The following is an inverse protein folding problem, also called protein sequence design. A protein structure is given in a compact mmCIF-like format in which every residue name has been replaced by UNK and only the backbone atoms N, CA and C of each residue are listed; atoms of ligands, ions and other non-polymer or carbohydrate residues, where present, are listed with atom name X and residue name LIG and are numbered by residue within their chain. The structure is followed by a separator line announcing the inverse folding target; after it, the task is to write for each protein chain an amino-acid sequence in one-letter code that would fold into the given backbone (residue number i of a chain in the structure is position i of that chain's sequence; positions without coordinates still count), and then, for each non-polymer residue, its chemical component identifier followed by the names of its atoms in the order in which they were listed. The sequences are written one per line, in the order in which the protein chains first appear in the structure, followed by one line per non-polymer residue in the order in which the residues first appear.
data_IF_575202048706
#
_entry.id   IF_575202048706
#
_cell.length_a   1.000
_cell.length_b   1.000
_cell.length_c   1.000
_cell.angle_alpha   90.00
_cell.angle_beta   90.00
_cell.angle_gamma   90.00
#
_symmetry.space_group_name_H-M   'P 1'
#
loop_
_entity.id
_entity.type
_entity.pdbx_description
1 polymer ?
#
# COMPACT_ATOMS: atom_id res chain seq x y z
N UNK A 1 4.05 -0.07 0.60
CA UNK A 1 3.04 -1.33 1.29
C UNK A 1 1.80 -0.84 0.08
N UNK A 2 0.87 -2.12 -0.14
CA UNK A 2 0.10 -1.81 -1.60
C UNK A 2 -1.58 -2.59 -0.35
N UNK A 3 -2.28 -2.06 -0.43
CA UNK A 3 -3.52 -2.62 -0.50
C UNK A 3 -4.60 -2.28 -1.30
N UNK A 4 -5.30 -3.30 -1.49
CA UNK A 4 -6.29 -2.89 -2.37
C UNK A 4 -7.64 -3.14 -2.43
N UNK A 5 -8.69 -2.65 -2.43
CA UNK A 5 -9.84 -3.63 -2.79
C UNK A 5 -10.41 -3.74 -4.35
N UNK A 6 -10.21 -5.08 -4.43
CA UNK A 6 -10.24 -5.79 -5.97
C UNK A 6 -12.41 -5.80 -6.31
N UNK A 7 -12.80 -5.03 -7.25
CA UNK A 7 -13.77 -5.26 -7.65
C UNK A 7 -14.22 -5.86 -8.68
N UNK A 8 -13.69 -6.16 -9.76
CA UNK A 8 -13.44 -6.83 -10.47
C UNK A 8 -11.74 -7.11 -11.34
N UNK A 9 -12.01 -8.02 -12.05
CA UNK A 9 -10.53 -8.35 -12.54
C UNK A 9 -9.65 -7.34 -13.17
N UNK A 10 -10.22 -6.40 -13.67
CA UNK A 10 -9.75 -5.15 -14.30
C UNK A 10 -10.13 -3.61 -13.64
N UNK A 11 -10.73 -3.41 -12.72
CA UNK A 11 -10.49 -2.51 -11.42
C UNK A 11 -10.64 -2.95 -9.97
N UNK A 12 -9.55 -2.03 -9.86
CA UNK A 12 -9.55 -2.35 -8.10
C UNK A 12 -8.66 -0.94 -7.42
N UNK A 13 -10.07 -0.52 -6.33
CA UNK A 13 -9.26 0.69 -5.52
C UNK A 13 -8.18 1.11 -4.59
N UNK A 14 -7.62 1.47 -3.98
CA UNK A 14 -6.36 1.64 -2.88
C UNK A 14 -7.49 1.89 -1.79
N UNK A 15 -6.87 1.36 -0.76
CA UNK A 15 -7.70 0.39 0.68
C UNK A 15 -6.95 2.14 1.41
N UNK A 16 -8.26 3.00 1.85
CA UNK A 16 -7.62 3.74 2.87
C UNK A 16 -7.53 3.19 4.26
N UNK A 17 -6.46 2.97 4.91
CA UNK A 17 -5.79 2.34 5.77
C UNK A 17 -6.07 4.14 6.94
N UNK A 18 -6.54 3.57 7.75
CA UNK A 18 -6.56 4.29 9.13
C UNK A 18 -5.33 4.68 9.46
N UNK A 19 -5.23 5.70 10.49
CA UNK A 19 -3.49 6.42 10.70
C UNK A 19 -2.90 5.63 11.50
N UNK A 20 -3.86 4.86 12.35
CA UNK A 20 -3.57 4.39 13.77
C UNK A 20 -1.97 3.05 13.02
N UNK A 21 -2.79 2.35 12.07
CA UNK A 21 -2.31 0.93 11.18
C UNK A 21 -1.17 1.42 10.49
N UNK A 22 -1.26 2.46 9.49
CA UNK A 22 -0.02 3.00 9.26
C UNK A 22 1.34 3.26 9.46
N UNK A 23 1.07 4.22 11.05
CA UNK A 23 1.50 4.77 12.02
C UNK A 23 2.49 3.03 12.66
N UNK A 24 1.37 2.19 12.89
CA UNK A 24 2.44 0.93 13.09
C UNK A 24 3.14 0.04 12.16
N UNK A 25 2.28 0.21 11.54
CA UNK A 25 3.24 -0.71 10.09
C UNK A 25 4.48 -0.01 9.73
N UNK A 26 4.54 1.21 9.82
CA UNK A 26 5.66 2.25 9.42
C UNK A 26 6.73 1.55 10.60
N UNK A 27 6.31 1.72 11.85
CA UNK A 27 7.34 1.68 12.78
C UNK A 27 7.53 0.33 12.88
N UNK A 28 7.21 -1.04 12.47
CA UNK A 28 7.22 -2.08 12.59
C UNK A 28 8.18 -2.31 11.60
N UNK A 29 8.13 -1.66 10.26
CA UNK A 29 8.99 -2.41 9.03
C UNK A 29 10.25 -1.51 9.11
N UNK A 30 10.24 0.00 9.63
CA UNK A 30 11.30 0.82 9.71
C UNK A 30 12.42 -0.25 10.90
N UNK A 31 12.15 -1.02 11.57
CA UNK A 31 12.48 -1.61 12.91
C UNK A 31 13.86 -2.49 12.26
N UNK A 32 13.46 -2.85 10.67
CA UNK A 32 14.26 -3.60 10.07
C UNK A 32 15.35 -3.31 9.42
N UNK A 33 16.59 -3.44 9.68
CA UNK A 33 18.10 -2.68 9.37
C UNK A 33 18.45 -2.19 7.97
N UNK A 34 17.68 -2.94 6.77
CA UNK A 34 17.99 -2.60 5.85
C UNK A 34 16.77 -1.85 5.32
N UNK A 35 16.03 -1.49 5.74
CA UNK A 35 14.74 -0.76 4.84
C UNK A 35 15.11 0.39 5.96
N UNK A 36 15.40 1.40 4.47
CA UNK A 36 15.22 2.88 4.75
C UNK A 36 13.92 3.67 4.91
N UNK A 37 12.92 3.38 4.20
CA UNK A 37 11.78 3.85 3.83
C UNK A 37 10.35 3.19 3.52
N UNK A 38 9.79 3.66 4.09
CA UNK A 38 8.13 2.82 4.08
C UNK A 38 6.96 3.85 3.26
N UNK A 39 6.62 3.63 1.93
CA UNK A 39 6.12 4.10 1.71
C UNK A 39 4.48 3.56 1.40
N UNK A 40 3.23 4.14 1.33
CA UNK A 40 2.14 3.70 0.79
C UNK A 40 1.12 4.19 -0.61
N UNK A 41 1.43 3.00 -1.27
CA UNK A 41 0.77 3.59 -2.82
C UNK A 41 -1.00 3.10 -2.97
N UNK A 42 -1.30 4.90 -2.84
CA UNK A 42 -2.83 5.25 -3.35
C UNK A 42 -3.65 5.51 -4.72
N UNK A 43 -2.68 4.96 -5.90
CA UNK A 43 -2.96 5.34 -7.34
C UNK A 43 -4.12 3.48 -7.19
N UNK A 44 -4.81 4.21 -8.04
CA UNK A 44 -6.26 3.22 -8.61
C UNK A 44 -5.66 1.88 -10.03
N UNK A 45 -6.15 1.40 -9.58
CA UNK A 45 -6.61 0.03 -11.13
C UNK A 45 -7.57 0.72 -11.69
N UNK A 46 -7.50 0.91 -13.10
CA UNK A 46 -6.66 1.88 -13.40
C UNK A 46 -6.10 3.17 -12.50
N UNK A 47 -5.13 3.83 -13.49
CA UNK A 47 -4.45 3.47 -14.28
C UNK A 47 -3.17 2.83 -14.16
N UNK A 48 -2.65 2.40 -12.89
CA UNK A 48 -1.94 1.59 -12.00
C UNK A 48 -2.26 -0.02 -12.10
N UNK A 49 -1.38 -0.81 -12.44
CA UNK A 49 -1.53 -2.56 -12.18
C UNK A 49 -1.64 -2.63 -10.58
N UNK A 50 -1.62 -3.35 -10.27
CA UNK A 50 -2.19 -3.93 -8.55
C UNK A 50 -0.71 -4.54 -8.26
N UNK A 51 0.18 -5.09 -8.38
CA UNK A 51 1.74 -5.18 -8.87
C UNK A 51 2.39 -3.82 -8.88
N UNK A 52 3.22 -3.17 -8.11
CA UNK A 52 4.29 -2.35 -8.95
C UNK A 52 5.21 -2.89 -9.47
N UNK A 53 5.47 -2.03 -10.98
CA UNK A 53 6.20 -2.25 -11.50
C UNK A 53 7.95 -1.85 -11.71
#
# INVERSE_FOLDING_TARGET
VRVVESEDAMTADWFELDREALEELSKRISAIPQVSMVTYAITTKPPSTIEPC
#
